data_IF_524161384248
#
_entry.id   IF_524161384248
#
_cell.length_a   1.000
_cell.length_b   1.000
_cell.length_c   1.000
_cell.angle_alpha   90.00
_cell.angle_beta   90.00
_cell.angle_gamma   90.00
#
_symmetry.space_group_name_H-M   'P 1'
#
loop_
_entity.id
_entity.type
_entity.pdbx_description
1 polymer ?
#
# COMPACT_ATOMS: atom_id res chain seq x y z
N UNK A 1 13.66 12.42 12.94
CA UNK A 1 12.97 10.99 12.56
C UNK A 1 13.12 10.08 13.17
N UNK A 2 12.11 9.13 13.90
CA UNK A 2 12.60 7.72 14.02
C UNK A 2 11.74 6.74 12.96
N UNK A 3 12.12 5.72 13.10
CA UNK A 3 11.10 4.01 12.65
C UNK A 3 10.93 3.39 13.54
N UNK A 4 9.42 3.04 13.46
CA UNK A 4 9.21 1.75 14.66
C UNK A 4 8.56 1.00 14.33
N UNK A 5 9.22 -0.34 14.04
CA UNK A 5 8.53 -1.33 13.63
C UNK A 5 7.69 -2.29 14.61
N UNK A 6 6.61 -2.48 14.05
CA UNK A 6 5.40 -3.32 15.39
C UNK A 6 4.83 -4.39 14.18
N UNK A 7 4.48 -5.33 14.80
CA UNK A 7 3.30 -6.26 14.69
C UNK A 7 1.93 -6.16 15.26
N UNK A 8 2.09 -4.49 16.15
CA UNK A 8 0.58 -4.27 16.90
C UNK A 8 -0.52 -3.80 16.37
N UNK A 9 -1.73 -4.34 16.37
CA UNK A 9 -2.70 -3.77 15.79
C UNK A 9 -2.88 -2.11 16.22
N UNK A 10 -2.48 -1.43 16.83
CA UNK A 10 -2.46 -0.20 17.28
C UNK A 10 -1.60 0.92 16.00
N UNK A 11 -0.69 0.06 16.05
CA UNK A 11 0.26 0.13 14.31
C UNK A 11 -0.66 0.22 12.92
N UNK A 12 -1.01 -0.92 12.80
CA UNK A 12 -2.04 -1.06 11.96
C UNK A 12 -2.85 -0.22 11.74
N UNK A 13 -3.61 0.40 12.97
CA UNK A 13 -4.87 1.41 13.04
C UNK A 13 -4.11 2.94 12.48
N UNK A 14 -3.05 3.10 13.27
CA UNK A 14 -2.56 4.31 13.07
C UNK A 14 -1.75 4.29 11.35
N UNK A 15 -1.31 3.10 10.68
CA UNK A 15 -1.31 3.08 9.17
C UNK A 15 -2.70 3.51 8.93
N UNK A 16 -3.58 2.73 9.19
CA UNK A 16 -4.69 2.97 8.51
C UNK A 16 -5.94 4.13 8.07
N UNK A 17 -5.01 5.57 9.04
CA UNK A 17 -4.68 6.27 9.32
C UNK A 17 -4.50 7.37 8.27
N UNK A 18 -3.38 6.90 8.18
CA UNK A 18 -2.30 7.50 6.85
C UNK A 18 -3.00 6.84 5.76
N UNK A 19 -3.35 6.21 5.69
CA UNK A 19 -3.97 5.55 4.26
C UNK A 19 -5.13 6.47 4.02
N UNK A 20 -5.81 6.36 4.27
CA UNK A 20 -7.10 7.24 4.72
C UNK A 20 -6.96 8.26 3.70
N UNK A 21 -5.64 9.16 4.29
CA UNK A 21 -5.55 10.45 3.61
C UNK A 21 -4.81 10.37 2.65
N UNK A 22 -3.77 8.97 1.85
CA UNK A 22 -3.03 8.82 0.84
C UNK A 22 -4.32 8.60 0.09
N UNK A 23 -5.39 7.76 0.29
CA UNK A 23 -6.50 7.89 -0.51
C UNK A 23 -7.35 8.70 -0.96
N UNK A 24 -7.35 9.74 -0.29
CA UNK A 24 -8.06 10.52 -0.58
C UNK A 24 -7.45 11.78 -1.78
N UNK A 25 -6.17 11.85 -0.86
CA UNK A 25 -5.55 12.36 -1.87
C UNK A 25 -4.80 11.41 -3.68
N UNK A 26 -5.24 10.75 -3.55
CA UNK A 26 -5.20 9.83 -5.01
C UNK A 26 -6.63 9.95 -5.64
N UNK A 27 -7.75 10.55 -4.86
CA UNK A 27 -9.14 10.61 -5.51
C UNK A 27 -9.58 8.67 -5.26
N UNK A 28 -9.26 8.45 -4.81
CA UNK A 28 -10.13 6.64 -4.26
C UNK A 28 -10.22 6.16 -3.17
N UNK A 29 -11.12 5.86 -2.99
CA UNK A 29 -11.87 5.30 -1.72
C UNK A 29 -10.80 3.96 -0.83
N UNK A 30 -10.43 4.25 0.03
CA UNK A 30 -10.29 3.43 1.35
C UNK A 30 -10.56 2.25 1.45
N UNK A 31 -9.67 0.93 1.65
CA UNK A 31 -10.54 -0.34 2.10
C UNK A 31 -11.36 0.14 2.99
N UNK A 32 -11.93 -0.88 3.64
CA UNK A 32 -12.74 -1.05 5.15
C UNK A 32 -12.06 -0.76 6.44
N UNK A 33 -12.08 -0.13 7.41
CA UNK A 33 -11.19 -0.63 8.21
C UNK A 33 -10.73 -2.00 8.95
N UNK A 34 -11.83 -2.93 8.69
CA UNK A 34 -12.00 -4.13 9.42
C UNK A 34 -11.24 -5.30 8.38
N UNK A 35 -10.99 -4.17 7.10
CA UNK A 35 -9.55 -5.15 6.43
C UNK A 35 -8.83 -5.11 7.00
N UNK A 36 -7.90 -3.64 7.78
CA UNK A 36 -6.27 -3.96 7.87
C UNK A 36 -6.86 -4.83 9.51
N UNK A 37 -7.95 -4.66 10.30
CA UNK A 37 -8.17 -6.01 11.62
C UNK A 37 -8.22 -6.95 11.17
N UNK A 38 -8.62 -7.38 9.93
CA UNK A 38 -8.09 -8.60 9.84
C UNK A 38 -7.06 -9.02 9.19
N UNK A 39 -6.31 -7.98 8.34
CA UNK A 39 -5.12 -8.37 7.86
C UNK A 39 -4.15 -8.38 8.90
N UNK A 40 -4.04 -7.68 10.04
CA UNK A 40 -2.98 -7.58 10.86
C UNK A 40 -3.62 -9.55 11.56
N UNK A 41 -5.07 -9.33 12.00
CA UNK A 41 -5.70 -10.73 12.85
C UNK A 41 -5.09 -12.01 12.21
N UNK A 42 -5.12 -12.50 10.71
CA UNK A 42 -4.64 -13.20 9.82
C UNK A 42 -3.12 -13.32 9.75
N UNK A 43 -2.28 -12.33 9.06
CA UNK A 43 -0.95 -12.26 8.90
C UNK A 43 -0.06 -11.92 10.04
N UNK A 44 -0.42 -10.29 10.29
CA UNK A 44 1.00 -9.68 10.75
C UNK A 44 1.00 -10.70 12.28
N UNK A 45 -0.54 -10.35 13.16
CA UNK A 45 -0.02 -10.97 14.46
C UNK A 45 0.37 -12.58 14.20
N UNK A 46 0.99 -12.98 13.26
CA UNK A 46 0.92 -14.34 13.18
C UNK A 46 2.29 -14.77 12.72
N UNK A 47 2.90 -13.08 12.60
CA UNK A 47 4.39 -13.16 12.17
C UNK A 47 4.33 -13.15 10.53
N UNK A 48 4.03 -13.15 9.91
CA UNK A 48 3.79 -12.95 8.34
C UNK A 48 4.24 -11.51 7.61
N UNK A 49 4.17 -10.93 8.91
CA UNK A 49 4.15 -9.52 7.85
C UNK A 49 4.47 -8.37 9.44
N UNK A 50 4.85 -6.82 9.24
CA UNK A 50 4.90 -6.24 9.82
C UNK A 50 4.07 -4.42 9.41
N UNK A 51 3.94 -4.39 10.43
CA UNK A 51 4.20 -2.55 10.12
C UNK A 51 4.94 -1.27 10.85
N UNK A 52 5.29 -0.83 9.40
CA UNK A 52 7.01 0.13 10.14
C UNK A 52 5.93 1.51 9.87
N UNK A 53 6.09 2.49 11.34
CA UNK A 53 5.72 3.82 10.60
C UNK A 53 6.80 4.88 11.57
N UNK A 54 6.87 6.02 10.47
CA UNK A 54 7.51 7.39 10.53
C UNK A 54 7.16 7.81 11.33
N UNK A 55 8.54 8.50 12.77
CA UNK A 55 7.66 9.74 13.32
C UNK A 55 8.05 11.07 13.70
N UNK A 56 7.78 11.79 13.44
CA UNK A 56 8.24 13.25 13.79
C UNK A 56 7.56 14.03 15.06
N UNK A 57 8.36 13.77 16.29
CA UNK A 57 7.93 13.98 17.45
C UNK A 57 6.95 13.15 17.79
N UNK A 58 5.64 13.91 18.29
CA UNK A 58 4.78 12.79 18.64
C UNK A 58 3.74 12.27 17.15
N UNK A 59 3.82 13.23 16.13
CA UNK A 59 3.60 13.23 14.94
C UNK A 59 3.50 11.27 14.33
N UNK A 60 2.70 10.42 14.08
CA UNK A 60 3.27 9.37 12.57
C UNK A 60 2.64 10.39 11.42
N UNK A 61 4.53 10.00 10.84
CA UNK A 61 4.28 11.35 8.74
C UNK A 61 3.78 10.20 8.18
N UNK A 62 4.41 9.18 8.33
CA UNK A 62 4.15 8.06 7.18
C UNK A 62 4.04 6.54 7.87
N UNK A 63 3.70 5.85 6.97
CA UNK A 63 3.91 4.21 7.30
C UNK A 63 3.41 3.33 6.06
N UNK A 64 4.18 2.25 6.44
CA UNK A 64 4.03 0.85 5.36
C UNK A 64 3.60 -0.28 6.22
N UNK A 65 3.10 -1.05 5.50
CA UNK A 65 3.13 -2.40 6.03
C UNK A 65 3.77 -3.76 4.53
N UNK A 66 4.62 -4.25 5.18
CA UNK A 66 5.61 -5.62 4.49
C UNK A 66 4.48 -6.51 4.88
N UNK A 67 4.62 -7.55 4.27
CA UNK A 67 4.12 -9.06 4.16
C UNK A 67 5.48 -10.04 3.81
N UNK A 68 5.03 -11.23 3.92
CA UNK A 68 6.06 -12.11 3.52
C UNK A 68 5.32 -13.99 3.56
N UNK A 69 6.17 -14.66 2.72
CA UNK A 69 5.81 -15.89 2.22
C UNK A 69 7.39 -16.48 2.11
N UNK A 70 7.88 -17.57 2.83
CA UNK A 70 8.66 -18.34 2.40
C UNK A 70 9.92 -17.20 3.07
N UNK A 71 10.82 -17.28 1.98
CA UNK A 71 12.09 -16.33 2.09
C UNK A 71 11.55 -14.76 1.11
N UNK A 72 10.65 -14.68 0.87
CA UNK A 72 10.42 -13.40 0.36
C UNK A 72 9.29 -12.59 0.82
N UNK A 73 9.73 -11.36 1.04
CA UNK A 73 9.05 -9.83 1.35
C UNK A 73 8.59 -9.42 0.15
N UNK A 74 7.48 -8.55 0.78
CA UNK A 74 6.30 -8.04 -0.13
C UNK A 74 6.03 -6.53 0.54
N UNK A 75 6.37 -5.41 -0.20
CA UNK A 75 5.81 -4.11 0.41
C UNK A 75 4.57 -3.96 -0.16
N UNK A 76 3.68 -4.06 0.77
CA UNK A 76 1.88 -4.34 0.59
C UNK A 76 1.47 -2.93 0.29
N UNK A 77 1.82 -2.47 1.60
CA UNK A 77 1.12 -0.99 1.51
C UNK A 77 1.91 -0.06 1.88
N UNK A 78 1.75 1.26 1.49
CA UNK A 78 2.20 2.71 2.11
C UNK A 78 1.62 3.52 1.77
N UNK A 79 1.86 4.40 3.14
CA UNK A 79 0.72 5.49 3.33
C UNK A 79 1.63 7.17 3.78
N UNK A 80 1.69 8.39 3.60
CA UNK A 80 2.61 9.31 4.19
C UNK A 80 1.13 10.63 4.44
N UNK A 81 1.52 11.85 5.34
CA UNK A 81 0.80 12.55 4.95
C UNK A 81 1.96 13.50 4.18
N UNK A 82 0.99 14.41 3.26
CA UNK A 82 2.05 15.47 2.37
C UNK A 82 2.43 16.60 2.64
N UNK A 83 1.69 16.53 4.22
CA UNK A 83 1.92 18.22 5.17
C UNK A 83 3.55 17.96 5.20
N UNK A 84 4.43 16.89 5.80
CA UNK A 84 5.51 16.17 5.88
C UNK A 84 5.86 15.41 4.96
N UNK A 85 5.49 15.96 3.41
CA UNK A 85 6.83 15.27 1.81
C UNK A 85 7.98 15.77 1.83
N UNK A 86 8.23 17.35 2.65
CA UNK A 86 9.65 17.83 2.80
C UNK A 86 10.96 16.67 3.47
N UNK A 87 10.06 16.23 4.75
CA UNK A 87 11.21 15.41 5.53
C UNK A 87 11.57 14.00 5.26
N UNK A 88 11.03 13.43 3.75
CA UNK A 88 11.14 12.43 3.18
C UNK A 88 11.13 10.88 3.70
N UNK A 89 10.14 11.12 4.93
CA UNK A 89 9.91 9.97 5.73
C UNK A 89 9.48 8.70 5.22
N UNK A 90 9.18 8.44 3.72
CA UNK A 90 8.58 7.58 2.79
C UNK A 90 10.35 6.53 2.54
N UNK A 91 11.09 8.09 2.37
CA UNK A 91 12.39 7.33 1.67
C UNK A 91 13.28 6.51 2.90
N UNK A 92 13.03 7.32 4.17
CA UNK A 92 13.54 6.74 5.72
C UNK A 92 13.10 5.35 5.70
N UNK A 93 11.56 5.17 5.54
CA UNK A 93 10.87 3.94 5.56
C UNK A 93 11.25 2.97 4.94
N UNK A 94 10.90 2.85 3.22
CA UNK A 94 12.53 2.31 2.43
C UNK A 94 13.35 1.68 2.92
N UNK A 95 14.23 2.40 3.77
CA UNK A 95 15.70 1.97 3.67
C UNK A 95 15.41 0.80 5.08
N UNK A 96 14.88 1.54 5.66
CA UNK A 96 14.47 0.72 7.16
C UNK A 96 13.70 -0.95 6.61
N UNK A 97 12.75 -0.66 6.02
CA UNK A 97 12.27 -2.05 5.38
C UNK A 97 13.29 -2.63 4.70
N UNK A 98 14.15 -2.40 3.83
CA UNK A 98 15.41 -3.17 3.08
C UNK A 98 16.31 -3.58 4.07
N UNK A 99 16.71 -3.10 4.88
CA UNK A 99 17.58 -3.57 6.26
C UNK A 99 16.97 -3.96 6.47
N UNK A 100 15.62 -4.21 7.69
CA UNK A 100 14.86 -5.11 8.28
C UNK A 100 14.50 -6.34 7.16
N UNK A 101 14.63 -6.57 6.24
CA UNK A 101 14.48 -7.63 5.09
C UNK A 101 15.54 -8.58 5.36
N UNK A 102 16.60 -7.87 4.84
CA UNK A 102 17.64 -8.30 4.53
C UNK A 102 18.59 -8.59 6.00
N UNK A 103 18.14 -8.26 6.94
CA UNK A 103 18.53 -8.99 8.41
C UNK A 103 18.05 -10.16 9.10
N UNK A 104 16.22 -10.18 8.40
CA UNK A 104 15.35 -11.21 8.65
C UNK A 104 15.64 -12.50 7.66
N UNK A 105 16.90 -12.10 6.84
CA UNK A 105 17.10 -13.52 5.98
C UNK A 105 16.51 -13.60 4.76
N UNK A 106 15.46 -12.89 4.20
CA UNK A 106 14.40 -12.38 3.32
C UNK A 106 15.43 -12.51 1.79
N UNK A 107 14.88 -12.95 0.23
CA UNK A 107 16.36 -13.22 -0.57
C UNK A 107 15.96 -12.37 -1.24
N UNK A 108 14.19 -11.73 -1.35
CA UNK A 108 14.02 -11.26 -2.41
C UNK A 108 12.55 -9.86 -1.40
N UNK A 109 12.71 -8.68 -2.04
CA UNK A 109 11.76 -8.02 -1.67
C UNK A 109 11.28 -7.05 -2.79
N UNK A 110 9.86 -7.32 -3.14
CA UNK A 110 8.69 -7.12 -4.17
C UNK A 110 8.22 -5.99 -3.61
N UNK A 111 8.60 -4.58 -4.38
CA UNK A 111 7.92 -3.07 -4.02
C UNK A 111 6.59 -3.04 -4.83
N UNK A 112 6.14 -4.77 -5.27
CA UNK A 112 4.69 -4.65 -6.24
C UNK A 112 4.28 -3.46 -7.28
N UNK A 113 3.39 -3.89 -8.03
CA UNK A 113 3.03 -2.82 -9.12
C UNK A 113 3.19 -2.05 -9.45
N UNK A 114 3.11 -1.34 -10.52
CA UNK A 114 3.10 0.17 -11.00
C UNK A 114 2.76 0.06 -12.34
N UNK A 115 2.05 1.41 -12.61
CA UNK A 115 1.20 1.83 -13.69
C UNK A 115 1.76 2.55 -14.73
N UNK A 116 2.59 1.89 -15.83
CA UNK A 116 3.27 2.40 -17.18
C UNK A 116 3.34 4.04 -16.64
N UNK A 117 2.09 4.85 -16.22
CA UNK A 117 1.83 6.40 -16.48
C UNK A 117 1.99 7.13 -15.48
N UNK A 118 2.51 6.34 -14.20
CA UNK A 118 2.76 6.85 -12.76
C UNK A 118 4.33 6.98 -12.94
N UNK A 119 4.91 7.87 -13.43
CA UNK A 119 6.15 8.22 -13.24
C UNK A 119 6.88 8.68 -12.25
N UNK A 120 6.44 9.19 -11.42
CA UNK A 120 6.79 9.20 -9.75
C UNK A 120 7.14 8.06 -9.07
N UNK A 121 6.01 7.31 -9.23
CA UNK A 121 6.47 6.25 -8.34
C UNK A 121 7.57 5.23 -9.21
N UNK A 122 7.34 5.17 -10.67
CA UNK A 122 8.23 4.11 -11.22
C UNK A 122 9.23 5.15 -10.82
N UNK A 123 10.22 6.12 -10.91
CA UNK A 123 11.45 6.47 -10.43
C UNK A 123 11.70 6.61 -9.45
N UNK A 124 10.77 6.65 -8.25
CA UNK A 124 11.33 6.61 -6.16
C UNK A 124 11.65 4.62 -6.57
N UNK A 125 10.39 3.88 -7.19
CA UNK A 125 11.20 2.66 -6.73
C UNK A 125 12.63 2.21 -7.49
N UNK A 126 12.89 2.74 -9.05
CA UNK A 126 13.94 2.78 -8.96
C UNK A 126 15.04 3.20 -8.49
N UNK A 127 15.22 4.35 -7.75
CA UNK A 127 16.00 4.83 -6.91
C UNK A 127 16.83 3.78 -6.10
N UNK A 128 16.00 2.54 -5.39
CA UNK A 128 16.65 1.88 -4.56
C UNK A 128 17.17 0.42 -5.50
N UNK A 129 17.71 -0.02 -6.83
CA UNK A 129 18.24 -0.88 -7.03
C UNK A 129 17.56 -1.77 -7.23
N UNK A 130 16.36 -1.80 -7.44
CA UNK A 130 15.62 -3.34 -7.62
C UNK A 130 15.47 -3.11 -9.19
N UNK A 131 15.07 -4.42 -9.94
CA UNK A 131 15.10 -5.21 -11.21
C UNK A 131 13.44 -4.77 -11.43
N UNK A 132 13.25 -4.26 -12.66
CA UNK A 132 11.76 -4.20 -13.44
C UNK A 132 11.28 -5.40 -14.08
N UNK A 133 9.87 -6.20 -13.88
CA UNK A 133 9.90 -6.92 -14.52
C UNK A 133 8.28 -6.22 -15.36
N UNK A 134 7.92 -6.64 -16.37
CA UNK A 134 6.60 -6.41 -16.90
C UNK A 134 5.79 -7.76 -15.76
N UNK A 135 4.20 -7.06 -15.98
CA UNK A 135 3.24 -8.25 -15.68
C UNK A 135 2.20 -7.99 -16.43
N UNK A 136 2.13 -8.90 -17.31
CA UNK A 136 0.99 -9.22 -18.09
C UNK A 136 -0.49 -9.66 -17.67
N UNK A 137 -1.64 -9.27 -17.84
CA UNK A 137 -2.96 -9.83 -17.27
C UNK A 137 -3.28 -9.73 -18.67
N UNK A 138 -4.10 -11.65 -18.59
CA UNK A 138 -5.07 -12.04 -19.34
C UNK A 138 -6.40 -12.51 -18.66
N UNK A 139 -7.23 -12.30 -19.51
CA UNK A 139 -8.96 -12.60 -19.11
C UNK A 139 -9.26 -13.98 -20.19
N UNK A 140 -9.66 -14.96 -19.86
CA UNK A 140 -9.97 -16.39 -20.76
C UNK A 140 -11.36 -16.34 -19.94
N UNK A 141 -12.41 -16.64 -21.12
CA UNK A 141 -13.34 -17.36 -21.11
C UNK A 141 -13.39 -18.90 -21.53
N UNK A 142 -13.63 -19.79 -20.62
CA UNK A 142 -13.99 -20.93 -20.59
C UNK A 142 -15.49 -21.44 -21.91
N UNK A 143 -16.21 -20.35 -21.76
CA UNK A 143 -17.59 -20.61 -22.30
C UNK A 143 -16.98 -20.36 -23.64
N UNK A 144 -16.31 -19.54 -24.16
CA UNK A 144 -16.60 -19.26 -25.48
C UNK A 144 -15.04 -19.54 -26.41
N UNK A 145 -14.26 -20.50 -25.28
CA UNK A 145 -12.41 -20.61 -25.84
C UNK A 145 -11.70 -19.07 -26.22
N UNK A 146 -11.90 -17.84 -25.29
CA UNK A 146 -11.36 -16.81 -26.08
C UNK A 146 -10.77 -15.68 -25.50
N UNK A 147 -9.23 -15.15 -25.42
CA UNK A 147 -9.07 -14.27 -24.50
C UNK A 147 -9.94 -13.08 -24.64
N UNK A 148 -10.58 -12.72 -23.98
CA UNK A 148 -11.56 -11.08 -23.56
C UNK A 148 -10.30 -10.29 -23.58
N UNK A 149 -10.78 -9.18 -24.02
CA UNK A 149 -10.06 -7.60 -23.69
C UNK A 149 -10.08 -7.51 -22.20
N UNK A 150 -8.79 -6.53 -21.54
CA UNK A 150 -8.83 -6.39 -20.52
C UNK A 150 -9.83 -5.03 -20.50
N UNK A 151 -10.64 -5.12 -19.36
CA UNK A 151 -11.94 -3.88 -19.23
C UNK A 151 -11.07 -2.80 -18.88
N UNK A 152 -12.25 -1.89 -19.47
CA UNK A 152 -11.70 -0.14 -19.54
C UNK A 152 -11.53 0.39 -18.17
N UNK A 153 -11.24 1.29 -17.52
CA UNK A 153 -10.66 1.84 -16.16
C UNK A 153 -11.45 3.02 -16.73
N UNK A 154 -12.68 2.86 -15.66
CA UNK A 154 -13.38 4.11 -15.20
C UNK A 154 -12.24 4.90 -14.79
N UNK A 155 -12.17 6.19 -15.23
CA UNK A 155 -11.57 7.23 -14.85
C UNK A 155 -13.06 8.50 -14.54
N UNK A 156 -13.02 9.52 -14.04
CA UNK A 156 -13.47 11.08 -13.59
C UNK A 156 -13.81 11.27 -12.58
N UNK A 157 -14.39 10.22 -11.60
CA UNK A 157 -14.30 10.23 -10.16
C UNK A 157 -13.21 10.48 -9.18
N UNK A 158 -12.11 10.69 -9.55
CA UNK A 158 -10.69 11.23 -8.76
C UNK A 158 -10.84 12.64 -8.05
N UNK A 159 -11.54 13.50 -9.13
CA UNK A 159 -11.76 14.88 -8.59
C UNK A 159 -12.67 15.16 -7.49
N UNK A 160 -13.95 14.35 -7.96
CA UNK A 160 -14.86 13.93 -6.92
C UNK A 160 -14.51 13.36 -5.29
N UNK A 161 -13.35 12.34 -5.57
CA UNK A 161 -13.51 11.70 -4.12
C UNK A 161 -12.28 12.22 -3.53
N UNK A 162 -11.34 13.74 -3.61
CA UNK A 162 -10.38 13.97 -3.46
C UNK A 162 -11.00 15.17 -2.65
N UNK A 163 -12.35 15.70 -3.31
CA UNK A 163 -12.66 16.82 -2.28
C UNK A 163 -13.77 15.93 -1.10
N UNK A 164 -14.32 15.13 -1.52
CA UNK A 164 -14.90 14.23 -0.45
C UNK A 164 -14.22 14.05 1.23
N UNK A 165 -15.06 14.45 2.24
CA UNK A 165 -14.38 14.50 3.62
C UNK A 165 -14.06 12.80 3.80
N UNK A 166 -13.08 12.49 3.98
CA UNK A 166 -12.45 11.10 4.73
C UNK A 166 -13.40 10.34 5.03
N UNK A 167 -14.58 10.65 6.23
CA UNK A 167 -15.53 9.92 6.73
C UNK A 167 -16.80 9.03 5.68
N UNK A 168 -17.39 9.79 4.82
CA UNK A 168 -17.59 9.63 3.39
C UNK A 168 -16.91 9.08 2.36
N UNK A 169 -16.27 9.23 2.45
CA UNK A 169 -15.46 8.30 1.43
C UNK A 169 -14.76 6.89 2.20
N UNK A 170 -14.60 6.86 3.30
CA UNK A 170 -14.93 5.42 3.93
C UNK A 170 -15.98 4.72 3.88
N UNK A 171 -16.95 5.39 3.88
CA UNK A 171 -18.46 4.43 3.61
C UNK A 171 -18.72 4.06 2.08
N UNK A 172 -18.18 4.66 1.03
CA UNK A 172 -18.01 4.54 -0.20
C UNK A 172 -16.98 3.29 -0.63
N UNK A 173 -15.77 3.13 -0.06
CA UNK A 173 -14.90 1.96 0.32
C UNK A 173 -15.81 1.02 0.98
N UNK A 174 -16.17 1.04 2.11
CA UNK A 174 -16.53 0.07 2.55
C UNK A 174 -18.03 -0.54 1.50
N UNK A 175 -18.45 -0.06 1.46
CA UNK A 175 -19.56 -0.36 -0.21
C UNK A 175 -18.90 -1.00 -1.14
N UNK A 176 -18.01 0.00 -2.00
CA UNK A 176 -17.70 -0.09 -2.94
C UNK A 176 -17.16 -2.07 -3.10
N UNK A 177 -16.01 -2.00 -2.33
CA UNK A 177 -14.61 -3.14 -1.99
C UNK A 177 -16.15 -4.16 -1.96
N UNK A 178 -16.91 -4.28 -1.72
CA UNK A 178 -17.40 -5.57 -1.71
C UNK A 178 -18.20 -6.36 -3.10
N UNK A 179 -18.28 -5.01 -3.98
CA UNK A 179 -18.39 -5.11 -5.63
C UNK A 179 -17.13 -5.28 -6.48
N UNK A 180 -16.42 -4.86 -6.19
CA UNK A 180 -14.87 -4.78 -6.48
C UNK A 180 -13.91 -6.11 -6.58
N UNK A 181 -14.46 -6.80 -6.97
CA UNK A 181 -13.92 -8.47 -7.09
C UNK A 181 -13.44 -9.03 -8.00
#
# INVERSE_FOLDING_TARGET
MRVEVSDGVNEVLSFYRLHCITRRRQGQPPQAKKYFIHLHKHLISKGFGFTALARHGENTVAGLICLHFGNKAIYKYGASDEQFQSLRANNLLFWEMIKKCANDGFTSLSFGRTDRDNDGLLIFKDGWGGERSELNYYRYDFSTDTFLPLGVRFHGYEKLFKKLPITLLRIVGTLGYRHMG
#
